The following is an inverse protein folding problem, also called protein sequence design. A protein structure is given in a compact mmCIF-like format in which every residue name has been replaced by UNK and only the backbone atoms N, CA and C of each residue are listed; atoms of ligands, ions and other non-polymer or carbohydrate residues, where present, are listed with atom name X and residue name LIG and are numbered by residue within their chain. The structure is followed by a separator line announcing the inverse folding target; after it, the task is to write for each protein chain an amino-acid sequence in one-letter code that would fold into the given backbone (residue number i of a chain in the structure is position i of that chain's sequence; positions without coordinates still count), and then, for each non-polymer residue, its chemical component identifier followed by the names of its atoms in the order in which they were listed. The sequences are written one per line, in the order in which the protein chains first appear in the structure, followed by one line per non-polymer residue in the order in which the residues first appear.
data_IF_510958919384
#
_entry.id   IF_510958919384
#
_cell.length_a   1.000
_cell.length_b   1.000
_cell.length_c   1.000
_cell.angle_alpha   90.00
_cell.angle_beta   90.00
_cell.angle_gamma   90.00
#
_symmetry.space_group_name_H-M   'P 1'
#
loop_
_entity.id
_entity.type
_entity.pdbx_description
1 polymer ?
#
# COMPACT_ATOMS: atom_id res chain seq x y z
N UNK A 1 -19.23 21.32 -36.15
CA UNK A 1 -18.72 20.44 -35.10
C UNK A 1 -17.52 19.53 -34.79
N UNK A 2 -16.18 19.64 -34.68
CA UNK A 2 -15.65 18.22 -34.89
C UNK A 2 -16.06 17.93 -33.48
N UNK A 3 -16.02 16.55 -33.89
CA UNK A 3 -16.55 15.10 -32.97
C UNK A 3 -15.13 14.68 -32.43
N UNK A 4 -14.48 15.34 -31.33
CA UNK A 4 -13.42 14.99 -30.28
C UNK A 4 -13.52 13.67 -30.11
N UNK A 5 -13.11 12.11 -31.04
CA UNK A 5 -12.98 11.13 -30.21
C UNK A 5 -11.93 10.70 -28.93
N UNK A 6 -12.77 10.97 -27.73
CA UNK A 6 -12.07 10.87 -26.81
C UNK A 6 -11.55 9.32 -26.69
N UNK A 7 -10.55 9.10 -27.03
CA UNK A 7 -9.16 8.16 -26.45
C UNK A 7 -9.51 7.94 -25.34
N UNK A 8 -9.60 6.92 -24.35
CA UNK A 8 -8.96 6.95 -22.91
C UNK A 8 -7.50 6.94 -22.46
N UNK A 9 -7.35 8.10 -22.80
CA UNK A 9 -6.01 8.75 -22.52
C UNK A 9 -5.69 8.76 -21.05
N UNK A 10 -4.80 8.01 -20.04
CA UNK A 10 -5.25 8.45 -18.84
C UNK A 10 -4.06 9.78 -18.51
N UNK A 11 -4.67 10.40 -17.62
CA UNK A 11 -3.99 12.26 -17.65
C UNK A 11 -2.47 11.68 -17.21
N UNK A 12 -1.04 12.73 -18.30
CA UNK A 12 -0.16 12.43 -17.88
C UNK A 12 0.25 12.87 -16.48
N UNK A 13 0.92 12.14 -15.41
CA UNK A 13 1.88 12.39 -14.84
C UNK A 13 2.37 14.01 -14.65
N UNK A 14 2.25 14.55 -13.59
CA UNK A 14 3.20 15.82 -13.28
C UNK A 14 4.04 15.88 -12.95
N UNK A 15 5.15 17.05 -12.84
CA UNK A 15 6.65 17.01 -11.82
C UNK A 15 6.01 16.33 -10.59
N UNK A 16 5.48 17.18 -9.64
CA UNK A 16 5.22 17.02 -8.38
C UNK A 16 4.80 15.69 -8.29
N UNK A 17 3.35 15.00 -9.25
CA UNK A 17 3.49 13.23 -8.82
C UNK A 17 4.88 12.46 -9.01
N UNK A 18 5.20 12.81 -9.83
CA UNK A 18 6.50 12.04 -10.15
C UNK A 18 7.57 12.32 -8.89
N UNK A 19 7.55 13.22 -8.33
CA UNK A 19 8.34 13.68 -7.13
C UNK A 19 7.97 12.97 -6.09
N UNK A 20 6.89 12.76 -5.25
CA UNK A 20 6.04 11.90 -4.56
C UNK A 20 5.89 10.77 -4.62
N UNK A 21 5.83 10.06 -5.91
CA UNK A 21 6.24 8.90 -6.58
C UNK A 21 7.56 8.02 -5.63
N UNK A 22 8.99 9.59 -6.22
CA UNK A 22 9.90 9.19 -5.43
C UNK A 22 10.30 9.17 -4.49
N UNK A 23 9.64 9.57 -3.71
CA UNK A 23 9.98 9.78 -2.06
C UNK A 23 9.08 8.79 -1.43
N UNK A 24 8.23 8.09 -1.69
CA UNK A 24 7.28 6.66 -1.76
C UNK A 24 7.73 5.83 -1.78
N UNK A 25 8.85 5.82 -2.86
CA UNK A 25 9.52 4.31 -3.50
C UNK A 25 10.66 4.56 -1.87
N UNK A 26 11.28 5.54 -2.43
CA UNK A 26 12.41 5.88 -1.18
C UNK A 26 11.87 5.80 0.53
N UNK A 27 10.76 6.08 0.83
CA UNK A 27 10.36 5.67 2.47
C UNK A 27 10.19 3.91 2.27
N UNK A 28 9.40 3.21 1.44
CA UNK A 28 9.70 2.04 1.39
C UNK A 28 11.01 1.51 1.15
N UNK A 29 11.86 1.87 0.86
CA UNK A 29 13.36 1.45 0.70
C UNK A 29 14.38 2.13 2.08
N UNK A 30 13.58 2.91 2.89
CA UNK A 30 14.00 3.41 4.43
C UNK A 30 13.47 2.27 5.35
N UNK A 31 12.35 1.33 4.88
CA UNK A 31 11.59 0.62 5.87
C UNK A 31 10.56 1.93 6.74
N UNK A 32 10.34 2.83 5.83
CA UNK A 32 9.43 3.63 7.04
C UNK A 32 7.82 3.54 6.39
N UNK A 33 7.73 1.99 6.39
CA UNK A 33 6.48 1.99 5.39
C UNK A 33 6.48 -0.06 6.05
N UNK A 34 4.67 0.14 6.38
CA UNK A 34 4.46 -0.93 6.71
C UNK A 34 4.55 -2.21 5.90
N UNK A 35 4.62 -2.02 5.00
CA UNK A 35 5.02 -2.93 3.11
C UNK A 35 5.66 -3.82 3.48
N UNK A 36 5.21 -5.43 4.38
CA UNK A 36 6.00 -6.01 4.39
C UNK A 36 6.77 -6.70 3.42
N UNK A 37 7.72 -6.96 2.52
CA UNK A 37 8.51 -7.54 1.33
C UNK A 37 9.47 -8.24 1.95
N UNK A 38 9.87 -9.69 0.94
CA UNK A 38 11.29 -10.04 0.69
C UNK A 38 12.10 -9.22 0.11
N UNK A 39 13.59 -9.78 0.42
CA UNK A 39 14.80 -9.17 -0.16
C UNK A 39 14.74 -9.11 -1.51
N UNK A 40 14.40 -10.10 -2.07
CA UNK A 40 13.80 -10.04 -3.58
C UNK A 40 13.15 -8.81 -3.97
N UNK A 41 12.01 -8.44 -3.37
CA UNK A 41 11.09 -7.77 -4.17
C UNK A 41 12.09 -6.14 -3.52
N UNK A 42 12.60 -6.27 -2.41
CA UNK A 42 13.35 -4.67 -2.56
C UNK A 42 14.05 -4.87 -3.08
N UNK A 43 15.07 -5.60 -3.71
CA UNK A 43 16.39 -5.25 -4.58
C UNK A 43 15.33 -4.83 -5.82
N UNK A 44 14.18 -5.51 -6.29
CA UNK A 44 13.38 -4.87 -7.67
C UNK A 44 13.09 -3.30 -7.51
N UNK A 45 12.45 -3.31 -6.52
CA UNK A 45 11.93 -1.84 -6.04
C UNK A 45 13.40 -1.01 -6.27
N UNK A 46 14.43 -1.20 -5.60
CA UNK A 46 15.81 -0.50 -5.56
C UNK A 46 16.37 -0.19 -6.68
N UNK A 47 15.90 -1.22 -7.59
CA UNK A 47 16.78 -1.38 -9.48
C UNK A 47 15.61 -0.46 -10.14
N UNK A 48 14.48 -0.71 -9.94
CA UNK A 48 13.59 0.50 -10.66
C UNK A 48 13.96 1.92 -10.35
N UNK A 49 13.63 2.19 -8.85
CA UNK A 49 13.92 3.57 -8.48
C UNK A 49 15.25 4.45 -9.05
N UNK A 50 16.32 3.42 -8.77
CA UNK A 50 17.95 4.06 -9.68
C UNK A 50 17.79 4.46 -10.75
N UNK A 51 17.52 3.16 -11.91
CA UNK A 51 17.50 2.84 -13.28
C UNK A 51 15.91 4.16 -14.05
N UNK A 52 14.88 3.57 -13.72
CA UNK A 52 13.72 4.52 -13.93
C UNK A 52 13.63 5.48 -13.29
N UNK A 53 12.93 5.38 -11.82
CA UNK A 53 12.14 6.59 -11.36
C UNK A 53 13.54 7.67 -11.19
N UNK A 54 14.94 7.82 -10.58
CA UNK A 54 15.88 9.02 -10.64
C UNK A 54 16.38 9.06 -12.06
N UNK A 55 15.98 8.67 -13.62
CA UNK A 55 17.00 8.96 -14.71
C UNK A 55 16.44 10.19 -15.01
N UNK A 56 17.21 10.69 -15.49
CA UNK A 56 16.78 12.35 -16.27
C UNK A 56 15.86 12.20 -17.68
N UNK A 57 16.17 11.08 -17.60
CA UNK A 57 15.49 11.07 -18.98
C UNK A 57 13.48 10.81 -18.83
N UNK A 58 13.62 10.09 -17.72
CA UNK A 58 12.12 10.49 -17.15
C UNK A 58 11.46 11.14 -16.97
N UNK A 59 12.57 11.99 -16.06
CA UNK A 59 12.06 13.74 -15.99
C UNK A 59 11.65 14.62 -16.42
N UNK A 60 12.16 14.24 -17.66
CA UNK A 60 12.55 15.35 -19.30
C UNK A 60 10.72 14.70 -20.04
N UNK A 61 10.81 13.46 -20.04
CA UNK A 61 9.24 12.86 -20.57
C UNK A 61 8.39 13.00 -19.83
N UNK A 62 8.09 12.62 -18.65
CA UNK A 62 7.10 13.71 -17.45
C UNK A 62 6.90 15.23 -17.66
N UNK A 63 7.75 15.99 -17.75
CA UNK A 63 7.66 17.26 -18.40
C UNK A 63 7.06 17.28 -19.60
N UNK A 64 7.24 17.01 -20.61
CA UNK A 64 6.42 17.00 -21.95
C UNK A 64 5.25 16.34 -21.93
N UNK A 65 4.84 15.68 -20.60
CA UNK A 65 3.12 14.87 -20.79
C UNK A 65 3.60 13.48 -21.56
N UNK A 66 5.01 13.20 -21.61
CA UNK A 66 5.02 11.82 -22.11
C UNK A 66 4.61 10.38 -22.01
N UNK A 67 3.99 11.03 -20.27
CA UNK A 67 4.02 9.64 -19.19
C UNK A 67 2.76 9.55 -18.46
N UNK A 68 2.30 8.73 -18.46
CA UNK A 68 0.98 8.42 -17.69
C UNK A 68 1.19 6.85 -16.06
N UNK A 69 0.28 7.03 -15.49
CA UNK A 69 0.77 6.52 -14.06
C UNK A 69 0.22 4.61 -14.78
N UNK A 70 -0.36 4.66 -16.03
CA UNK A 70 -0.06 3.54 -16.39
C UNK A 70 1.36 3.18 -16.92
N UNK A 71 1.95 3.78 -17.79
CA UNK A 71 3.26 3.59 -18.20
C UNK A 71 4.46 2.88 -17.17
N UNK A 72 4.24 4.13 -15.70
CA UNK A 72 5.04 3.79 -14.62
C UNK A 72 4.95 2.14 -13.81
N UNK A 73 3.38 1.69 -14.23
CA UNK A 73 3.18 0.25 -13.64
C UNK A 73 3.46 -0.72 -14.46
N UNK A 74 3.60 -0.58 -16.37
CA UNK A 74 4.02 -1.52 -16.87
C UNK A 74 5.30 -1.80 -17.25
N UNK A 75 6.11 -0.52 -16.83
CA UNK A 75 7.56 -0.42 -16.96
C UNK A 75 8.02 -1.32 -15.62
N UNK A 76 7.05 -1.46 -14.54
CA UNK A 76 7.53 -2.50 -13.10
C UNK A 76 7.15 -3.27 -13.73
N UNK A 77 6.50 -4.03 -13.98
CA UNK A 77 5.58 -4.94 -14.30
C UNK A 77 6.59 -6.11 -15.43
N UNK A 78 7.11 -5.33 -16.09
CA UNK A 78 8.16 -5.88 -17.48
C UNK A 78 9.71 -5.76 -16.25
N UNK A 79 9.94 -5.02 -15.51
CA UNK A 79 11.19 -5.41 -14.71
C UNK A 79 10.85 -6.54 -13.94
N UNK A 80 9.90 -6.78 -12.96
CA UNK A 80 9.84 -7.64 -12.31
C UNK A 80 9.40 -9.12 -12.78
N UNK A 81 8.65 -9.01 -14.00
CA UNK A 81 8.85 -10.39 -14.82
C UNK A 81 10.20 -11.11 -15.30
N UNK A 82 10.96 -10.32 -16.02
CA UNK A 82 12.48 -10.96 -15.76
C UNK A 82 13.05 -11.41 -14.59
N UNK A 83 12.98 -10.60 -13.81
CA UNK A 83 13.24 -11.03 -11.97
C UNK A 83 12.71 -12.20 -11.57
N UNK A 84 11.22 -12.52 -11.60
CA UNK A 84 10.76 -13.59 -11.10
C UNK A 84 10.62 -14.81 -11.56
N UNK A 85 10.99 -15.04 -13.59
CA UNK A 85 11.57 -16.05 -13.87
C UNK A 85 12.55 -16.25 -13.90
N UNK A 86 13.35 -15.57 -13.08
CA UNK A 86 14.96 -15.95 -12.34
C UNK A 86 14.94 -16.56 -11.10
N UNK A 87 13.94 -16.17 -10.10
CA UNK A 87 13.77 -16.99 -8.60
C UNK A 87 14.04 -18.34 -8.93
N UNK A 88 14.35 -18.75 -7.76
CA UNK A 88 14.36 -20.35 -7.34
C UNK A 88 13.41 -20.69 -7.35
N UNK A 89 12.48 -21.73 -7.55
CA UNK A 89 11.46 -22.48 -6.86
C UNK A 89 11.06 -22.51 -5.76
N UNK A 90 10.09 -21.99 -5.07
CA UNK A 90 9.48 -22.26 -3.60
C UNK A 90 8.34 -23.00 -3.80
N UNK A 91 8.69 -24.24 -3.06
CA UNK A 91 7.40 -25.25 -2.49
C UNK A 91 5.74 -24.42 -2.38
N UNK A 92 5.09 -24.59 -3.00
CA UNK A 92 3.44 -24.32 -2.89
C UNK A 92 3.11 -22.69 -3.72
N UNK A 93 4.28 -21.88 -3.72
CA UNK A 93 4.43 -20.54 -4.43
C UNK A 93 4.71 -20.72 -5.93
N UNK A 94 4.10 -20.07 -6.99
CA UNK A 94 3.46 -20.10 -8.02
C UNK A 94 4.40 -18.84 -8.60
N UNK A 95 4.98 -18.65 -9.57
CA UNK A 95 5.88 -17.63 -10.14
C UNK A 95 4.69 -16.18 -10.64
N UNK A 96 3.35 -16.76 -11.45
CA UNK A 96 2.09 -15.60 -10.85
C UNK A 96 1.93 -15.05 -9.80
N UNK A 97 1.60 -15.97 -8.72
CA UNK A 97 1.42 -15.87 -7.57
C UNK A 97 2.25 -15.01 -7.25
N UNK A 98 3.83 -14.46 -7.62
CA UNK A 98 4.62 -14.24 -6.70
C UNK A 98 4.89 -12.30 -7.49
N UNK A 99 4.37 -12.43 -9.31
CA UNK A 99 4.59 -11.50 -9.98
C UNK A 99 3.28 -10.82 -9.13
N UNK A 100 1.56 -11.58 -8.96
CA UNK A 100 0.67 -10.46 -8.79
C UNK A 100 0.91 -10.12 -7.38
N UNK A 101 1.17 -10.73 -6.13
CA UNK A 101 1.97 -10.41 -5.12
C UNK A 101 2.80 -8.78 -5.32
N UNK A 102 3.63 -9.09 -5.50
CA UNK A 102 4.72 -7.71 -5.81
C UNK A 102 4.35 -6.38 -7.03
N UNK A 103 3.57 -6.71 -7.97
CA UNK A 103 2.11 -5.87 -8.31
C UNK A 103 1.20 -5.51 -7.44
N UNK A 104 0.54 -5.78 -6.29
CA UNK A 104 -0.15 -5.13 -5.39
C UNK A 104 0.76 -4.44 -4.76
N UNK A 105 1.96 -4.78 -4.03
CA UNK A 105 3.06 -3.73 -3.17
C UNK A 105 3.10 -2.87 -4.01
N UNK A 106 3.71 -2.45 -5.02
CA UNK A 106 3.73 -1.80 -5.60
C UNK A 106 2.96 -0.79 -5.84
N UNK A 107 1.60 -1.39 -6.19
CA UNK A 107 0.16 -0.40 -6.50
C UNK A 107 -0.02 0.19 -4.70
N UNK A 108 0.53 -0.27 -3.90
CA UNK A 108 0.31 -0.04 -2.60
C UNK A 108 1.23 1.68 -2.27
N UNK A 109 2.68 1.45 -2.35
CA UNK A 109 3.49 2.25 -2.52
C UNK A 109 3.44 3.53 -3.48
N UNK A 110 2.64 2.88 -4.75
CA UNK A 110 2.57 4.51 -5.84
C UNK A 110 1.57 5.04 -5.16
N UNK A 111 0.20 4.70 -4.87
CA UNK A 111 -0.96 5.42 -4.15
C UNK A 111 -0.60 6.11 -2.66
N UNK A 112 0.93 5.46 -2.62
CA UNK A 112 0.57 6.29 -1.10
C UNK A 112 -0.54 6.28 -0.09
N UNK A 113 -0.05 5.91 1.23
CA UNK A 113 -1.18 5.99 2.06
C UNK A 113 -1.19 7.34 2.93
N UNK A 114 -1.95 8.27 1.80
CA UNK A 114 -2.86 9.56 2.21
C UNK A 114 -3.16 9.32 3.44
N UNK A 115 -3.65 8.32 3.59
CA UNK A 115 -4.97 8.74 4.87
C UNK A 115 -4.67 7.41 6.32
N UNK A 116 -4.11 8.00 7.42
CA UNK A 116 -3.64 7.37 8.38
C UNK A 116 -5.13 6.51 8.90
N UNK A 117 -5.94 6.56 8.90
CA UNK A 117 -7.43 6.06 9.21
C UNK A 117 -7.71 4.86 8.25
N UNK A 118 -6.94 4.94 6.96
CA UNK A 118 -7.17 3.52 6.26
C UNK A 118 -5.56 2.61 6.32
N UNK A 119 -4.45 3.37 7.20
CA UNK A 119 -3.30 2.13 7.30
C UNK A 119 -4.32 1.60 8.95
N UNK A 120 -4.90 2.19 9.95
CA UNK A 120 -5.53 1.39 10.79
C UNK A 120 -6.52 0.37 10.60
N UNK A 121 -7.34 0.37 9.59
CA UNK A 121 -7.79 -0.65 9.20
C UNK A 121 -7.21 -1.35 8.47
N UNK A 122 -6.18 -1.20 7.70
CA UNK A 122 -5.23 -3.07 6.73
C UNK A 122 -4.45 -2.94 8.23
N UNK A 123 -3.89 -2.35 9.40
CA UNK A 123 -3.39 -3.01 10.37
C UNK A 123 -4.43 -4.06 10.97
N UNK A 124 -5.89 -3.58 10.94
CA UNK A 124 -6.91 -4.59 11.99
C UNK A 124 -6.73 -5.43 11.00
N UNK A 125 -6.87 -5.60 9.82
CA UNK A 125 -7.46 -6.87 8.89
C UNK A 125 -6.30 -7.62 8.58
N UNK A 126 -4.81 -7.47 8.48
CA UNK A 126 -4.02 -8.42 8.76
C UNK A 126 -3.27 -8.83 10.11
N UNK A 127 -3.57 -8.16 11.18
CA UNK A 127 -3.45 -8.70 12.58
C UNK A 127 -4.33 -10.04 12.80
N UNK A 128 -6.04 -10.04 12.04
CA UNK A 128 -7.07 -11.14 12.34
C UNK A 128 -6.43 -12.35 11.55
N UNK A 129 -5.36 -12.05 10.30
CA UNK A 129 -4.86 -13.38 9.93
C UNK A 129 -4.01 -14.09 10.78
N UNK A 130 -3.31 -13.42 11.69
CA UNK A 130 -2.31 -14.02 12.47
C UNK A 130 -3.11 -14.21 13.37
N UNK A 131 -3.33 -15.19 14.04
CA UNK A 131 -4.52 -15.30 15.21
C UNK A 131 -3.80 -14.57 16.92
N UNK A 132 -2.90 -14.00 17.32
CA UNK A 132 -2.36 -13.29 18.32
C UNK A 132 -2.63 -11.76 18.69
N UNK A 133 -4.11 -11.47 18.45
CA UNK A 133 -4.33 -10.07 19.40
C UNK A 133 -3.83 -9.36 20.69
N UNK A 134 -3.16 -8.75 21.00
CA UNK A 134 -3.19 -8.15 22.71
C UNK A 134 -4.79 -7.47 22.76
N UNK A 135 -4.61 -7.66 24.16
CA UNK A 135 -5.89 -7.33 25.20
C UNK A 135 -6.28 -5.63 24.31
N UNK A 136 -5.24 -4.84 24.10
CA UNK A 136 -5.76 -2.93 23.23
C UNK A 136 -6.06 -3.32 22.20
N UNK A 137 -5.72 -4.20 21.51
CA UNK A 137 -5.72 -4.64 19.74
C UNK A 137 -7.30 -5.17 19.74
N UNK A 138 -7.75 -6.08 20.67
CA UNK A 138 -8.75 -6.52 20.61
C UNK A 138 -10.18 -5.51 20.83
N UNK A 139 -9.60 -4.87 21.64
CA UNK A 139 -10.37 -3.48 22.34
C UNK A 139 -11.01 -2.35 20.99
N UNK A 140 -9.65 -1.79 20.31
CA UNK A 140 -9.51 -1.16 19.47
C UNK A 140 -10.72 -1.96 18.17
N UNK A 141 -10.24 -2.94 17.87
CA UNK A 141 -11.25 -3.74 16.81
C UNK A 141 -12.33 -3.94 17.12
N UNK A 142 -13.13 -4.45 18.42
CA UNK A 142 -14.49 -4.07 18.85
C UNK A 142 -15.48 -2.69 19.16
N UNK A 143 -14.24 -1.63 19.29
CA UNK A 143 -15.11 -0.43 18.96
C UNK A 143 -14.97 0.14 17.81
N UNK A 144 -14.38 -0.16 16.61
CA UNK A 144 -14.49 0.57 15.37
C UNK A 144 -15.59 -0.68 14.95
N UNK A 145 -15.61 -1.86 15.25
CA UNK A 145 -16.94 -2.68 14.53
C UNK A 145 -18.19 -2.17 15.11
N UNK A 146 -18.56 -1.75 16.36
CA UNK A 146 -19.70 -1.15 17.07
C UNK A 146 -19.42 0.37 16.97
N UNK A 147 -19.06 1.05 16.15
CA UNK A 147 -18.77 2.46 16.03
C UNK A 147 -18.93 3.44 17.59
N UNK A 148 -18.41 2.69 18.44
CA UNK A 148 -18.73 3.53 19.53
C UNK A 148 -17.36 4.00 19.88
N UNK A 149 -17.47 5.61 20.05
CA UNK A 149 -15.79 6.34 20.46
C UNK A 149 -15.70 5.90 22.20
N UNK A 150 -14.41 6.07 22.19
CA UNK A 150 -13.92 5.94 23.38
C UNK A 150 -14.14 6.47 25.07
N UNK A 151 -15.12 7.41 24.35
CA UNK A 151 -16.05 8.04 25.70
C UNK A 151 -17.34 6.81 26.15
N UNK A 152 -17.78 6.43 25.03
CA UNK A 152 -19.04 5.93 25.56
C UNK A 152 -19.03 4.35 25.62
N UNK A 153 -17.65 3.86 25.68
CA UNK A 153 -17.72 2.26 26.23
C UNK A 153 -17.33 2.79 27.69
N UNK A 154 -16.49 3.72 28.06
CA UNK A 154 -16.39 3.81 29.38
C UNK A 154 -17.45 4.14 30.13
N UNK A 155 -18.59 4.84 29.71
CA UNK A 155 -20.04 5.02 30.18
C UNK A 155 -20.66 3.92 30.61
N UNK A 156 -20.52 3.06 29.55
CA UNK A 156 -21.18 1.48 29.59
C UNK A 156 -20.00 0.94 30.27
N UNK A 157 -19.08 0.96 30.67
CA UNK A 157 -18.70 -0.06 31.46
C UNK A 157 -18.72 0.36 32.98
N UNK A 158 -18.51 1.95 33.35
CA UNK A 158 -19.12 2.43 34.61
C UNK A 158 -20.42 2.07 34.90
N UNK A 159 -21.20 1.75 34.09
CA UNK A 159 -22.93 1.68 34.15
C UNK A 159 -23.03 0.13 34.05
N UNK A 160 -22.32 -0.75 33.54
CA UNK A 160 -22.46 -2.02 34.29
C UNK A 160 -21.89 -2.50 35.18
N UNK A 161 -20.79 -1.38 36.14
CA UNK A 161 -20.15 -1.71 37.31
C UNK A 161 -20.96 -1.19 38.53
N UNK A 162 -21.91 -0.64 37.43
CA UNK A 162 -22.88 0.45 39.13
C UNK A 162 -24.36 -0.69 39.20
N UNK A 163 -24.14 -1.29 38.29
CA UNK A 163 -25.53 -2.20 37.83
C UNK A 163 -25.09 -3.69 38.72
N UNK A 164 -24.02 -4.05 38.67
CA UNK A 164 -24.04 -5.09 39.56
C UNK A 164 -23.37 -4.65 41.05
N UNK A 165 -23.04 -3.62 41.71
CA UNK A 165 -23.05 -2.99 43.03
C UNK A 165 -24.66 -2.91 43.61
N UNK A 166 -25.32 -2.41 42.79
CA UNK A 166 -27.10 -2.48 43.14
C UNK A 166 -27.37 -3.89 43.52
N UNK A 167 -27.04 -4.95 42.91
CA UNK A 167 -27.40 -6.73 43.16
C UNK A 167 -26.44 -7.52 43.89
N UNK A 168 -25.54 -6.51 45.18
CA UNK A 168 -25.11 -7.35 45.98
C UNK A 168 -24.82 -6.41 47.17
#
# INVERSE_FOLDING_TARGET
MRSRCKANREEPITKQQLQQTKDRFQAFLNGDTQIVADEAFINAVQSYSEVFLKSDRVAKMVQSGGFSASDFREVFKRHIEKRVRSLPEIDGLSKETVLSSWMAKFDTIYRGDEDPRKAQQRMTASAASELILSKDQLYEMFQNILGIKKFEHQLLYQACQVSYKAWV
#
